data_IF_353366097548
#
_entry.id   IF_353366097548
#
_cell.length_a   1.000
_cell.length_b   1.000
_cell.length_c   1.000
_cell.angle_alpha   90.00
_cell.angle_beta   90.00
_cell.angle_gamma   90.00
#
_symmetry.space_group_name_H-M   'P 1'
#
loop_
_entity.id
_entity.type
_entity.pdbx_description
1 polymer ?
#
# COMPACT_ATOMS: atom_id res chain seq x y z
N UNK A 1 8.19 -21.07 18.57
CA UNK A 1 9.54 -19.81 17.52
C UNK A 1 9.08 -19.58 17.07
N UNK A 2 9.10 -18.26 16.45
CA UNK A 2 8.77 -17.52 14.84
C UNK A 2 9.77 -17.23 14.53
N UNK A 3 10.31 -17.41 13.27
CA UNK A 3 10.94 -16.95 12.55
C UNK A 3 11.58 -15.35 12.42
N UNK A 4 10.13 -14.57 12.28
CA UNK A 4 10.26 -13.50 11.84
C UNK A 4 10.22 -12.33 12.89
N UNK A 5 9.68 -13.28 14.46
CA UNK A 5 9.59 -12.37 15.71
C UNK A 5 10.26 -12.69 16.80
N UNK A 6 11.37 -13.78 16.73
CA UNK A 6 12.34 -14.44 17.75
C UNK A 6 13.76 -13.91 17.45
N UNK A 7 13.90 -12.89 16.45
CA UNK A 7 15.30 -12.13 15.99
C UNK A 7 14.58 -11.18 15.48
N UNK A 8 14.97 -10.31 15.65
CA UNK A 8 14.97 -8.42 15.10
C UNK A 8 14.86 -8.57 13.80
N UNK A 9 16.44 -9.09 12.85
CA UNK A 9 16.53 -9.00 11.92
C UNK A 9 15.72 -9.63 10.57
N UNK A 10 15.78 -11.10 10.80
CA UNK A 10 14.45 -11.49 9.64
C UNK A 10 13.19 -10.50 9.23
N UNK A 11 12.66 -9.88 10.77
CA UNK A 11 11.22 -9.65 10.56
C UNK A 11 11.89 -7.83 9.63
N UNK A 12 12.95 -7.64 10.01
CA UNK A 12 13.28 -5.84 9.43
C UNK A 12 13.76 -6.00 8.25
N UNK A 13 14.74 -7.23 7.66
CA UNK A 13 14.82 -7.14 6.17
C UNK A 13 13.78 -7.95 5.69
N UNK A 14 12.35 -8.34 5.60
CA UNK A 14 11.87 -8.49 4.89
C UNK A 14 10.68 -7.14 4.59
N UNK A 15 10.78 -6.14 5.75
CA UNK A 15 9.89 -5.16 5.70
C UNK A 15 10.68 -4.18 4.50
N UNK A 16 12.01 -4.20 4.69
CA UNK A 16 13.53 -3.41 3.68
C UNK A 16 13.06 -3.79 2.14
N UNK A 17 12.69 -5.08 1.97
CA UNK A 17 12.36 -5.80 0.89
C UNK A 17 11.34 -5.22 0.48
N UNK A 18 9.78 -5.39 1.04
CA UNK A 18 9.05 -5.64 0.53
C UNK A 18 8.99 -3.80 0.61
N UNK A 19 8.70 -3.04 1.33
CA UNK A 19 8.62 -1.38 1.11
C UNK A 19 9.80 -1.34 -0.30
N UNK A 20 10.76 -1.54 -0.31
CA UNK A 20 11.53 -1.29 -1.57
C UNK A 20 11.11 -1.40 -2.92
N UNK A 21 11.04 -2.95 -2.91
CA UNK A 21 9.82 -3.56 -4.09
C UNK A 21 8.90 -2.60 -4.46
N UNK A 22 7.70 -2.41 -3.10
CA UNK A 22 6.43 -1.21 -3.33
C UNK A 22 6.79 -0.51 -4.24
N UNK A 23 7.92 0.51 -4.01
CA UNK A 23 8.52 1.58 -4.18
C UNK A 23 8.73 1.25 -5.90
N UNK A 24 9.72 0.46 -6.14
CA UNK A 24 10.14 0.38 -7.70
C UNK A 24 8.79 -0.27 -8.40
N UNK A 25 7.40 -1.15 -7.80
CA UNK A 25 6.57 -1.49 -8.72
C UNK A 25 5.82 -0.34 -8.99
N UNK A 26 5.49 0.54 -7.88
CA UNK A 26 4.90 1.71 -8.06
C UNK A 26 5.46 2.44 -9.54
N UNK A 27 6.75 2.46 -9.45
CA UNK A 27 7.46 3.39 -10.69
C UNK A 27 7.12 2.51 -11.77
N UNK A 28 7.45 0.90 -11.72
CA UNK A 28 6.77 0.50 -12.59
C UNK A 28 5.43 1.07 -13.56
N UNK A 29 4.69 0.76 -12.91
CA UNK A 29 3.36 1.17 -13.21
C UNK A 29 3.41 2.77 -13.63
N UNK A 30 3.75 3.41 -13.15
CA UNK A 30 4.19 4.51 -13.37
C UNK A 30 4.10 5.22 -14.71
N UNK A 31 5.36 4.18 -15.20
CA UNK A 31 6.35 4.39 -16.19
C UNK A 31 5.01 3.75 -17.40
N UNK A 32 4.83 2.61 -17.16
CA UNK A 32 4.24 1.94 -18.30
C UNK A 32 2.82 2.90 -18.31
N UNK A 33 2.24 3.44 -17.23
CA UNK A 33 0.64 4.19 -17.34
C UNK A 33 1.21 5.56 -18.59
N UNK A 34 2.12 6.22 -18.55
CA UNK A 34 2.75 7.23 -19.28
C UNK A 34 3.17 6.71 -20.51
N UNK A 35 3.41 5.77 -20.14
CA UNK A 35 4.13 4.65 -21.69
C UNK A 35 3.00 4.14 -22.62
N UNK A 36 1.68 4.54 -22.33
CA UNK A 36 0.69 4.24 -23.18
C UNK A 36 -1.22 3.81 -22.35
N UNK A 37 -0.71 3.18 -21.32
CA UNK A 37 -1.64 2.99 -20.57
C UNK A 37 -2.77 3.90 -20.37
N UNK A 38 -2.65 5.25 -20.03
CA UNK A 38 -3.05 6.44 -19.77
C UNK A 38 -4.18 6.44 -21.05
N UNK A 39 -3.87 5.89 -22.09
CA UNK A 39 -4.95 6.14 -23.39
C UNK A 39 -6.34 5.60 -23.28
N UNK A 40 -5.93 4.24 -22.41
CA UNK A 40 -7.17 3.05 -22.23
C UNK A 40 -7.71 3.17 -21.04
N UNK A 41 -6.93 3.51 -19.48
CA UNK A 41 -7.37 3.88 -18.23
C UNK A 41 -6.54 5.12 -18.02
N UNK A 42 -7.45 6.37 -17.70
CA UNK A 42 -7.07 7.18 -17.41
C UNK A 42 -7.43 7.57 -15.76
N UNK A 43 -6.67 8.45 -14.85
CA UNK A 43 -6.86 8.86 -13.43
C UNK A 43 -7.09 10.09 -13.73
N UNK A 44 -7.72 10.82 -12.36
CA UNK A 44 -7.64 11.64 -12.44
C UNK A 44 -6.61 12.61 -11.80
N UNK A 45 -5.67 13.31 -11.87
CA UNK A 45 -4.73 13.70 -11.40
C UNK A 45 -3.26 13.03 -11.38
N UNK A 46 -2.92 12.41 -10.20
CA UNK A 46 -1.31 11.65 -10.65
C UNK A 46 -2.29 10.18 -10.22
N UNK A 47 -1.34 9.55 -10.92
CA UNK A 47 -1.56 7.86 -10.74
C UNK A 47 -0.98 7.34 -9.25
N UNK A 48 -0.17 8.09 -8.57
CA UNK A 48 -0.24 7.88 -7.42
C UNK A 48 -1.33 8.20 -6.31
N UNK A 49 -1.54 7.68 -5.56
CA UNK A 49 -2.78 8.07 -4.13
C UNK A 49 -2.25 8.65 -3.45
N UNK A 50 -0.98 8.36 -3.14
CA UNK A 50 -0.61 8.95 -1.43
C UNK A 50 -0.26 10.04 -2.21
N UNK A 51 -0.49 11.57 -1.85
CA UNK A 51 -0.26 12.89 -1.96
C UNK A 51 1.31 12.97 -1.49
N UNK A 52 1.92 11.93 -0.40
CA UNK A 52 3.21 12.35 0.13
C UNK A 52 4.57 11.83 -1.35
N UNK A 53 4.27 11.10 -1.84
CA UNK A 53 4.77 10.54 -3.33
C UNK A 53 4.71 11.02 -4.38
N UNK A 54 3.58 11.42 -4.47
CA UNK A 54 2.86 12.23 -5.83
C UNK A 54 3.94 13.10 -6.80
N UNK A 55 4.47 13.81 -6.16
CA UNK A 55 5.62 14.34 -6.70
C UNK A 55 7.33 13.66 -7.22
N UNK A 56 7.23 12.83 -6.49
CA UNK A 56 8.45 11.78 -7.22
C UNK A 56 7.97 11.01 -7.64
N UNK A 57 6.96 9.87 -7.62
CA UNK A 57 6.69 9.10 -8.66
C UNK A 57 6.14 10.07 -10.08
N UNK A 58 5.56 10.85 -10.21
CA UNK A 58 5.67 11.72 -11.07
C UNK A 58 6.53 12.21 -12.18
N UNK A 59 7.61 12.88 -11.31
CA UNK A 59 8.94 12.86 -11.71
C UNK A 59 10.00 11.43 -12.19
N UNK A 60 9.35 10.40 -11.48
CA UNK A 60 9.79 9.09 -12.56
C UNK A 60 10.92 9.07 -11.03
N UNK A 61 11.34 9.13 -10.23
CA UNK A 61 12.43 9.52 -9.96
C UNK A 61 12.80 7.78 -9.08
N UNK A 62 13.98 7.87 -9.49
CA UNK A 62 14.57 6.57 -8.93
C UNK A 62 14.69 6.22 -7.37
N UNK A 63 14.99 7.33 -6.74
CA UNK A 63 14.78 6.86 -5.46
C UNK A 63 14.74 7.90 -5.16
N UNK A 64 13.87 8.61 -4.01
CA UNK A 64 13.06 9.50 -3.93
C UNK A 64 13.58 9.71 -1.66
N UNK A 65 14.64 11.50 -2.09
CA UNK A 65 14.08 11.59 -0.32
C UNK A 65 12.76 11.24 0.53
N UNK A 66 11.92 11.22 -0.01
CA UNK A 66 11.35 11.14 1.03
C UNK A 66 10.57 9.17 1.02
N UNK A 67 10.83 8.57 0.38
CA UNK A 67 11.04 7.18 0.78
C UNK A 67 12.13 6.76 1.57
N UNK A 68 13.25 7.43 1.54
CA UNK A 68 14.10 6.77 2.26
C UNK A 68 14.47 7.36 3.55
N UNK A 69 13.99 8.61 3.91
CA UNK A 69 13.31 9.42 5.30
C UNK A 69 12.01 8.23 5.73
N UNK A 70 10.76 8.01 4.66
CA UNK A 70 9.93 6.87 5.28
C UNK A 70 10.67 5.69 5.65
N UNK A 71 11.95 5.23 4.65
CA UNK A 71 12.33 3.71 4.89
C UNK A 71 13.26 3.43 6.44
N UNK A 72 14.07 4.60 6.72
CA UNK A 72 15.00 4.93 7.62
C UNK A 72 13.76 5.07 9.34
N UNK A 73 12.85 5.77 9.14
CA UNK A 73 12.10 6.23 10.34
C UNK A 73 11.29 4.52 10.77
N UNK A 74 10.59 3.96 9.91
CA UNK A 74 10.24 2.69 10.04
C UNK A 74 10.91 1.60 10.24
N UNK A 75 12.02 1.50 9.84
CA UNK A 75 13.04 0.37 10.32
C UNK A 75 13.37 1.07 11.84
N UNK A 76 13.72 2.30 12.68
CA UNK A 76 14.14 2.88 13.75
C UNK A 76 12.92 2.50 14.65
N UNK A 77 12.00 2.99 14.04
CA UNK A 77 10.88 2.41 15.04
C UNK A 77 10.68 1.08 15.18
N UNK A 78 10.19 0.09 14.05
CA UNK A 78 10.81 -1.33 14.38
C UNK A 78 11.82 -1.39 15.62
N UNK A 79 13.06 -1.51 14.92
CA UNK A 79 14.26 -1.56 15.84
C UNK A 79 13.88 -1.19 17.72
N UNK A 80 13.43 0.06 17.58
CA UNK A 80 12.65 0.60 18.81
C UNK A 80 12.16 -0.55 19.29
N UNK A 81 10.90 -0.81 18.76
CA UNK A 81 9.81 -1.74 19.36
C UNK A 81 9.83 -2.95 20.04
N UNK A 82 11.68 -3.48 18.84
CA UNK A 82 11.93 -5.19 19.55
C UNK A 82 12.92 -4.57 20.41
N UNK A 83 13.76 -3.43 20.78
CA UNK A 83 14.14 -3.13 22.28
C UNK A 83 13.44 -3.10 23.24
N UNK A 84 11.94 -2.62 22.97
CA UNK A 84 11.19 -2.91 24.00
C UNK A 84 10.33 -3.89 24.53
N UNK A 85 10.02 -4.61 23.18
CA UNK A 85 9.62 -5.65 23.20
C UNK A 85 10.01 -6.56 24.21
N UNK A 86 11.42 -6.45 24.38
CA UNK A 86 12.74 -7.92 25.11
C UNK A 86 12.45 -7.67 26.76
N UNK A 87 11.50 -6.47 27.15
CA UNK A 87 11.77 -6.04 28.61
C UNK A 87 10.84 -6.02 29.06
N UNK A 88 9.38 -5.59 28.40
CA UNK A 88 8.13 -5.34 28.87
C UNK A 88 7.17 -6.17 27.95
N UNK A 89 7.31 -6.05 26.82
CA UNK A 89 6.14 -6.18 25.96
C UNK A 89 6.32 -6.73 24.32
N UNK A 90 6.19 -8.26 24.78
CA UNK A 90 6.94 -9.31 23.69
C UNK A 90 5.89 -9.26 22.54
N UNK A 91 4.84 -8.58 22.45
CA UNK A 91 3.90 -8.67 21.49
C UNK A 91 3.93 -7.28 20.54
N UNK A 92 4.71 -6.71 21.32
CA UNK A 92 4.73 -4.76 20.82
C UNK A 92 5.80 -5.21 18.83
N UNK A 93 6.37 -5.74 19.51
CA UNK A 93 7.69 -5.64 17.45
C UNK A 93 6.33 -6.47 16.57
N UNK A 94 5.87 -7.71 16.81
CA UNK A 94 5.29 -8.42 16.14
C UNK A 94 4.04 -7.77 15.84
N UNK A 95 3.50 -7.26 16.15
CA UNK A 95 2.48 -6.31 16.19
C UNK A 95 2.57 -5.01 14.89
N UNK A 96 3.63 -4.54 15.01
CA UNK A 96 3.97 -3.39 14.56
C UNK A 96 4.97 -3.60 13.31
N UNK A 97 5.44 -4.97 13.36
CA UNK A 97 5.95 -5.70 12.29
C UNK A 97 5.03 -6.19 11.23
N UNK A 98 3.72 -6.87 11.92
CA UNK A 98 2.53 -7.26 11.21
C UNK A 98 1.69 -6.31 10.35
N UNK A 99 1.79 -4.95 11.25
CA UNK A 99 1.31 -3.81 10.70
C UNK A 99 1.72 -3.55 9.12
N UNK A 100 2.85 -3.14 9.37
CA UNK A 100 3.75 -2.69 7.93
C UNK A 100 3.74 -4.04 6.85
N UNK A 101 4.18 -5.55 7.76
CA UNK A 101 3.82 -6.62 6.39
C UNK A 101 3.13 -6.70 5.69
N UNK A 102 1.69 -6.66 6.34
CA UNK A 102 0.93 -7.47 5.82
C UNK A 102 0.09 -6.53 5.04
N UNK A 103 0.02 -5.21 5.74
CA UNK A 103 -0.39 -4.00 4.81
C UNK A 103 0.46 -4.03 3.37
N UNK A 104 1.91 -3.88 3.05
CA UNK A 104 2.52 -4.14 2.18
C UNK A 104 2.29 -5.76 1.41
N UNK A 105 1.85 -6.63 1.71
CA UNK A 105 1.71 -8.09 1.17
C UNK A 105 0.51 -7.57 0.01
N UNK A 106 -0.72 -6.49 0.91
CA UNK A 106 -2.19 -6.63 0.51
C UNK A 106 -1.60 -5.47 -0.84
N UNK A 107 -0.84 -4.61 -0.72
CA UNK A 107 -0.39 -3.59 -2.06
C UNK A 107 0.23 -3.97 -2.89
N UNK A 108 1.62 -5.40 -2.85
CA UNK A 108 2.02 -6.29 -3.48
C UNK A 108 0.70 -6.41 -4.46
N UNK A 109 -0.45 -7.49 -4.08
CA UNK A 109 -1.43 -8.04 -5.02
C UNK A 109 -1.96 -7.05 -5.64
N UNK A 110 -2.09 -5.43 -5.23
CA UNK A 110 -2.63 -4.88 -6.04
C UNK A 110 -1.39 -4.37 -7.31
N UNK A 111 0.04 -4.60 -6.87
CA UNK A 111 0.84 -4.30 -7.95
C UNK A 111 0.71 -5.35 -9.25
N UNK A 112 0.92 -6.44 -8.60
CA UNK A 112 0.62 -7.87 -9.65
C UNK A 112 -0.22 -7.55 -10.41
N UNK A 113 -1.75 -7.46 -9.99
CA UNK A 113 -2.38 -7.06 -10.43
C UNK A 113 -2.53 -5.65 -11.76
N UNK A 114 -2.13 -4.65 -11.32
CA UNK A 114 -1.79 -3.65 -12.09
C UNK A 114 -0.80 -3.78 -13.36
N UNK A 115 0.64 -4.53 -12.65
CA UNK A 115 1.26 -4.62 -13.76
C UNK A 115 0.67 -5.72 -14.64
N UNK A 116 -0.09 -6.94 -14.76
CA UNK A 116 -0.72 -7.75 -15.22
C UNK A 116 -1.79 -6.98 -16.58
N UNK A 117 -2.46 -5.95 -16.19
CA UNK A 117 -3.27 -5.32 -17.26
C UNK A 117 -2.79 -4.28 -17.67
N UNK A 118 -1.72 -3.71 -16.75
CA UNK A 118 -1.08 -3.08 -18.07
C UNK A 118 0.05 -3.16 -18.92
N UNK A 119 0.64 -4.73 -18.79
CA UNK A 119 0.84 -5.25 -20.05
C UNK A 119 0.42 -5.59 -21.02
N UNK A 120 -0.87 -5.97 -20.60
CA UNK A 120 -2.19 -6.60 -21.53
C UNK A 120 -2.60 -5.56 -22.34
N UNK A 121 -2.83 -4.50 -21.58
CA UNK A 121 -3.38 -2.75 -22.78
C UNK A 121 -2.05 -2.89 -23.28
N UNK A 122 -0.75 -2.72 -23.37
CA UNK A 122 0.50 -2.12 -24.17
C UNK A 122 0.36 -3.21 -25.10
N UNK A 123 0.05 -4.50 -24.58
CA UNK A 123 -0.16 -5.79 -25.89
C UNK A 123 -0.96 -5.17 -27.01
N UNK A 124 -2.17 -4.69 -26.69
CA UNK A 124 -3.21 -4.54 -27.18
C UNK A 124 -4.21 -5.58 -27.23
N UNK A 125 -4.34 -6.75 -25.96
CA UNK A 125 -4.59 -8.00 -25.59
C UNK A 125 -5.53 -7.80 -24.70
N UNK A 126 -6.80 -8.07 -24.95
CA UNK A 126 -7.71 -8.43 -24.49
C UNK A 126 -8.72 -7.36 -23.82
N UNK A 127 -8.39 -6.02 -23.93
CA UNK A 127 -8.63 -4.82 -23.61
C UNK A 127 -9.07 -3.36 -24.49
N UNK A 128 -10.12 -3.26 -24.28
CA UNK A 128 -10.49 -1.93 -25.73
C UNK A 128 -11.10 -1.13 -24.73
N UNK A 129 -11.38 0.14 -25.51
CA UNK A 129 -12.01 1.26 -24.85
C UNK A 129 -11.03 1.95 -23.81
N UNK A 130 -11.95 2.98 -23.56
CA UNK A 130 -11.25 3.65 -22.41
C UNK A 130 -12.06 4.06 -21.40
N UNK A 131 -11.41 3.85 -20.15
CA UNK A 131 -12.25 3.62 -18.97
C UNK A 131 -11.47 5.08 -17.84
N UNK A 132 -12.25 6.37 -17.64
CA UNK A 132 -11.50 7.12 -16.64
C UNK A 132 -12.02 7.12 -15.11
N UNK A 133 -11.02 6.89 -14.00
CA UNK A 133 -11.91 7.23 -13.37
C UNK A 133 -11.07 8.28 -12.30
N UNK A 134 -12.24 8.67 -11.37
CA UNK A 134 -12.18 10.15 -10.53
C UNK A 134 -11.21 9.40 -9.45
N UNK A 135 -10.41 10.65 -8.64
CA UNK A 135 -9.55 10.43 -8.08
C UNK A 135 -10.72 9.49 -6.32
N UNK A 136 -11.58 10.02 -6.25
CA UNK A 136 -12.17 9.76 -5.13
C UNK A 136 -12.35 7.96 -5.24
N UNK A 137 -12.98 7.63 -7.14
CA UNK A 137 -13.26 6.41 -7.11
C UNK A 137 -12.36 5.37 -6.49
N UNK A 138 -11.14 5.86 -7.55
CA UNK A 138 -9.62 4.79 -7.08
C UNK A 138 -9.14 5.19 -5.81
N UNK A 139 -9.46 5.98 -4.93
CA UNK A 139 -9.12 6.03 -3.33
C UNK A 139 -10.59 5.21 -2.63
N UNK A 140 -11.46 4.99 -3.45
CA UNK A 140 -12.65 4.06 -2.68
C UNK A 140 -12.18 2.30 -2.97
N UNK A 141 -11.98 2.17 -3.87
CA UNK A 141 -11.49 0.72 -4.83
C UNK A 141 -10.20 -0.30 -3.99
N UNK A 142 -9.40 1.60 -3.37
CA UNK A 142 -8.41 0.98 -2.33
C UNK A 142 -8.23 0.51 -1.20
N UNK A 143 -9.63 1.62 -0.65
CA UNK A 143 -9.98 1.21 0.58
C UNK A 143 -10.86 0.13 0.54
N UNK A 144 -11.89 -0.48 0.01
CA UNK A 144 -12.24 -1.73 0.01
C UNK A 144 -11.48 -2.92 0.07
N UNK A 145 -10.26 -2.68 -0.98
CA UNK A 145 -9.12 -4.03 -1.22
C UNK A 145 -8.49 -3.97 0.04
N UNK A 146 -8.23 -3.02 0.48
CA UNK A 146 -8.00 -3.20 1.82
C UNK A 146 -8.65 -3.79 3.42
N UNK A 147 -9.54 -3.52 3.26
CA UNK A 147 -11.30 -3.61 4.23
C UNK A 147 -11.29 -5.44 3.96
N UNK A 148 -10.71 -5.89 2.70
CA UNK A 148 -11.52 -6.90 2.28
C UNK A 148 -9.95 -7.99 2.63
N UNK A 149 -8.61 -7.68 2.87
CA UNK A 149 -7.77 -7.91 3.04
C UNK A 149 -7.72 -7.83 4.89
N UNK A 150 -7.76 -6.73 5.37
CA UNK A 150 -7.96 -6.48 6.84
C UNK A 150 -9.66 -7.75 7.54
N UNK A 151 -10.58 -8.37 6.78
CA UNK A 151 -11.34 -9.14 6.80
C UNK A 151 -10.47 -10.79 6.65
N UNK A 152 -9.81 -10.95 5.64
CA UNK A 152 -9.01 -12.17 5.41
C UNK A 152 -8.15 -12.49 6.55
N UNK A 153 -7.09 -11.68 7.03
CA UNK A 153 -6.29 -11.28 8.29
C UNK A 153 -6.96 -11.60 9.53
N UNK A 154 -8.22 -11.23 9.86
CA UNK A 154 -9.33 -11.07 10.74
C UNK A 154 -9.58 -12.74 11.15
N UNK A 155 -10.06 -13.43 9.91
CA UNK A 155 -10.13 -14.28 9.93
C UNK A 155 -9.34 -15.66 10.23
N UNK A 156 -7.83 -15.40 9.88
CA UNK A 156 -6.65 -15.93 9.87
C UNK A 156 -6.51 -15.69 11.63
N UNK A 157 -6.69 -14.04 12.26
CA UNK A 157 -6.09 -14.33 13.84
C UNK A 157 -7.16 -14.81 14.55
N UNK A 158 -8.92 -15.20 14.05
CA UNK A 158 -9.72 -16.02 15.28
C UNK A 158 -9.22 -17.12 14.99
N UNK A 159 -8.79 -18.14 13.58
CA UNK A 159 -8.09 -19.09 13.68
C UNK A 159 -6.89 -19.66 14.75
N UNK A 160 -6.30 -18.27 14.93
CA UNK A 160 -4.78 -18.31 15.09
C UNK A 160 -4.43 -17.05 16.26
N UNK A 161 -4.70 -16.88 17.03
CA UNK A 161 -4.54 -15.63 17.95
C UNK A 161 -3.04 -15.00 17.83
N UNK A 162 -2.50 -14.04 17.26
CA UNK A 162 -1.00 -13.63 17.69
C UNK A 162 -1.22 -12.05 17.00
N UNK A 163 -0.19 -11.45 17.78
CA UNK A 163 0.02 -10.25 17.40
C UNK A 163 0.64 -9.71 16.30
N UNK A 164 1.01 -10.40 15.14
CA UNK A 164 1.54 -10.28 14.16
C UNK A 164 -0.12 -10.06 13.20
N UNK A 165 -0.44 -11.15 13.09
CA UNK A 165 -2.19 -10.95 12.79
C UNK A 165 -2.54 -9.62 12.90
N UNK A 166 -3.22 -9.11 14.22
CA UNK A 166 -3.54 -8.29 14.69
C UNK A 166 -3.34 -6.98 14.31
N UNK A 167 -1.85 -7.19 14.07
CA UNK A 167 -1.16 -5.94 13.53
C UNK A 167 -1.20 -5.39 11.93
N UNK A 168 -2.12 -6.99 11.36
CA UNK A 168 -1.63 -6.67 9.75
C UNK A 168 -3.27 -6.31 9.72
N UNK A 169 -4.57 -6.84 10.62
CA UNK A 169 -5.51 -6.35 10.59
C UNK A 169 -5.85 -4.58 10.76
N UNK A 170 -5.11 -3.99 12.29
CA UNK A 170 -5.23 -3.01 12.36
C UNK A 170 -5.01 -2.06 10.94
N UNK A 171 -3.69 -2.41 10.70
CA UNK A 171 -2.88 -1.53 9.19
C UNK A 171 -3.57 -1.69 8.48
N UNK A 172 -4.55 -2.69 8.04
CA UNK A 172 -5.24 -2.79 6.71
C UNK A 172 -6.47 -1.96 7.07
N UNK A 173 -7.46 -2.13 8.26
CA UNK A 173 -8.48 -0.81 8.52
C UNK A 173 -8.15 0.52 8.64
N UNK A 174 -7.05 0.38 9.44
CA UNK A 174 -6.54 1.83 9.34
C UNK A 174 -6.39 2.70 7.61
N UNK A 175 -5.45 2.09 7.60
CA UNK A 175 -5.29 2.30 5.90
C UNK A 175 -6.88 2.63 5.16
N UNK A 176 -7.25 1.48 5.30
CA UNK A 176 -8.60 1.09 3.98
C UNK A 176 -9.55 2.55 4.50
N UNK A 177 -9.60 2.31 5.94
CA UNK A 177 -10.96 3.32 6.68
C UNK A 177 -10.70 4.63 5.98
N UNK A 178 -8.76 5.22 6.40
CA UNK A 178 -8.59 6.61 5.67
C UNK A 178 -8.51 7.31 4.25
N UNK A 179 -8.45 5.70 3.24
CA UNK A 179 -8.98 5.70 2.21
C UNK A 179 -10.54 6.02 1.25
N UNK A 180 -11.07 5.39 2.59
CA UNK A 180 -12.72 5.48 2.41
C UNK A 180 -12.70 7.03 2.27
N UNK A 181 -12.58 7.73 3.79
CA UNK A 181 -12.92 8.75 4.40
C UNK A 181 -12.46 9.78 3.49
N UNK A 182 -11.41 9.54 2.52
CA UNK A 182 -10.62 10.95 1.50
C UNK A 182 -11.82 10.83 0.54
N UNK A 183 -11.99 9.43 0.05
CA UNK A 183 -13.16 8.95 -0.80
C UNK A 183 -14.41 9.87 -1.09
N UNK A 184 -14.61 10.24 -0.02
CA UNK A 184 -15.69 10.82 0.38
C UNK A 184 -15.93 12.21 0.32
N UNK A 185 -14.77 12.96 0.75
CA UNK A 185 -14.74 14.35 0.79
C UNK A 185 -14.53 14.72 -0.46
N UNK A 186 -13.87 13.98 -1.40
CA UNK A 186 -13.50 14.68 -3.09
C UNK A 186 -15.26 14.49 -3.60
N UNK A 187 -16.36 14.19 -3.43
CA UNK A 187 -17.34 14.32 -3.72
C UNK A 187 -18.11 15.29 -3.45
N UNK A 188 -18.21 15.57 -2.24
CA UNK A 188 -18.71 16.86 -1.64
C UNK A 188 -18.45 18.18 -2.45
N UNK A 189 -17.12 18.61 -2.93
CA UNK A 189 -16.29 19.33 -3.96
C UNK A 189 -16.75 19.53 -4.97
N UNK A 190 -17.27 18.56 -5.86
CA UNK A 190 -17.49 18.21 -7.00
C UNK A 190 -19.17 18.89 -6.92
N UNK A 191 -19.59 18.66 -6.13
CA UNK A 191 -21.28 18.75 -6.25
C UNK A 191 -21.71 20.20 -6.37
N UNK A 192 -20.89 21.59 -6.19
CA UNK A 192 -21.31 22.65 -5.77
C UNK A 192 -21.10 23.55 -7.21
N UNK A 193 -21.24 23.42 -8.35
CA UNK A 193 -21.12 24.18 -9.91
C UNK A 193 -22.24 24.57 -9.41
N UNK A 194 -23.02 26.00 -9.61
CA UNK A 194 -24.06 26.28 -9.84
C UNK A 194 -24.33 26.69 -11.46
N UNK A 195 -25.51 25.87 -11.64
CA UNK A 195 -26.03 26.14 -13.20
C UNK A 195 -26.04 27.69 -13.64
#
# INVERSE_FOLDING_TARGET
>A
MHPLTDTRWPGVLLWVALYTSDYWCTLTCARMYRGGVQHVVAFEGSYELTPYYQKDVDALRWMSPRFVVALVASVSVLVALWSVSRQEAASAYAFGLGALVLVEAAVHVRHVRNLYIFKRILAHDGVSGRIEYARSFALGLSGLELLGFAFAYLAAWLAEPNAFLAGGVVGCLSLGAQHMLRARGGTRSAGVAPQ
#
